data_IF_653229357200
#
_entry.id   IF_653229357200
#
_cell.length_a   1.000
_cell.length_b   1.000
_cell.length_c   1.000
_cell.angle_alpha   90.00
_cell.angle_beta   90.00
_cell.angle_gamma   90.00
#
_symmetry.space_group_name_H-M   'P 1'
#
loop_
_entity.id
_entity.type
_entity.pdbx_description
1 polymer ?
#
# COMPACT_ATOMS: atom_id res chain seq x y z
N UNK A 1 4.86 6.39 8.65
CA UNK A 1 5.81 5.91 8.34
C UNK A 1 7.33 7.20 7.88
N UNK A 2 6.32 7.77 6.92
CA UNK A 2 7.35 8.90 6.57
C UNK A 2 7.84 9.29 7.58
N UNK A 3 7.47 9.83 8.59
CA UNK A 3 7.73 10.29 9.52
C UNK A 3 8.69 10.03 10.79
N UNK A 4 8.87 8.37 10.97
CA UNK A 4 9.91 7.36 11.57
C UNK A 4 10.90 7.23 10.65
N UNK A 5 10.93 7.57 9.14
CA UNK A 5 12.19 7.51 8.57
C UNK A 5 12.90 8.43 8.45
N UNK A 6 12.91 9.45 9.38
CA UNK A 6 13.43 11.11 9.24
C UNK A 6 14.13 11.03 10.59
N UNK A 7 13.56 9.43 11.67
CA UNK A 7 14.33 9.85 12.93
C UNK A 7 15.75 9.24 12.38
N UNK A 8 17.60 9.73 13.38
CA UNK A 8 18.12 8.98 13.35
C UNK A 8 18.47 7.86 14.03
N UNK A 9 17.42 6.96 14.69
CA UNK A 9 17.31 5.48 14.84
C UNK A 9 16.30 5.01 15.55
N UNK A 10 15.63 3.86 15.69
CA UNK A 10 14.17 3.27 16.19
C UNK A 10 14.99 2.59 17.40
N UNK A 11 14.23 1.91 18.48
CA UNK A 11 13.81 1.44 19.59
C UNK A 11 12.62 0.44 19.23
N UNK A 12 12.78 -0.39 19.14
CA UNK A 12 11.24 -1.22 19.52
C UNK A 12 11.17 -2.07 20.38
N UNK A 13 10.40 -1.93 21.29
CA UNK A 13 9.56 -2.97 22.44
C UNK A 13 8.57 -3.98 21.84
N UNK A 14 9.27 -4.93 21.89
CA UNK A 14 8.56 -6.26 21.41
C UNK A 14 8.34 -7.14 22.84
N UNK A 15 6.65 -6.70 23.14
CA UNK A 15 6.13 -7.20 24.04
C UNK A 15 6.26 -8.96 23.93
N UNK A 16 5.46 -9.46 25.17
CA UNK A 16 5.21 -11.25 24.99
C UNK A 16 3.99 -11.68 25.85
N UNK A 17 3.64 -12.62 26.04
CA UNK A 17 2.66 -12.58 26.98
C UNK A 17 1.49 -11.69 27.08
N UNK A 18 0.79 -11.22 28.15
CA UNK A 18 -0.02 -10.39 27.75
C UNK A 18 0.18 -8.82 27.97
N UNK A 19 1.92 -8.62 27.68
CA UNK A 19 2.23 -7.56 27.31
C UNK A 19 3.73 -6.73 28.41
N UNK A 20 3.98 -5.77 28.61
CA UNK A 20 5.23 -5.16 29.09
C UNK A 20 4.36 -4.51 29.92
N UNK A 21 5.14 -4.44 31.42
CA UNK A 21 4.78 -3.66 32.52
C UNK A 21 4.65 -2.33 32.47
N UNK A 22 3.01 -1.88 32.73
CA UNK A 22 2.68 -0.50 32.24
C UNK A 22 3.66 0.39 32.86
N UNK A 23 4.35 0.56 33.98
CA UNK A 23 5.41 1.80 34.02
C UNK A 23 6.73 1.44 33.16
N UNK A 24 6.89 0.83 32.66
CA UNK A 24 8.21 0.41 31.52
C UNK A 24 7.81 1.53 30.25
N UNK A 25 6.24 0.95 29.96
CA UNK A 25 5.82 2.08 28.60
C UNK A 25 5.63 3.01 29.06
N UNK A 26 5.11 3.76 29.98
CA UNK A 26 5.17 4.84 30.84
C UNK A 26 5.98 5.79 31.02
N UNK A 27 7.30 5.16 31.28
CA UNK A 27 8.74 5.68 31.12
C UNK A 27 9.81 5.51 30.18
N UNK A 28 9.51 4.70 29.17
CA UNK A 28 10.35 4.92 28.08
C UNK A 28 9.41 4.56 26.81
N UNK A 29 8.42 4.07 26.84
CA UNK A 29 7.81 4.24 25.64
C UNK A 29 7.55 5.96 24.86
N UNK A 30 8.25 6.27 23.59
CA UNK A 30 7.34 7.25 23.19
C UNK A 30 6.20 7.59 22.61
N UNK A 31 5.71 6.52 21.86
CA UNK A 31 4.29 6.08 21.20
C UNK A 31 4.21 4.75 21.35
N UNK A 32 2.65 4.20 20.92
CA UNK A 32 2.25 2.86 20.65
C UNK A 32 2.02 2.70 19.05
N UNK A 33 2.76 1.48 18.33
CA UNK A 33 1.36 1.71 16.95
C UNK A 33 1.08 0.16 16.86
N UNK A 34 0.27 0.03 16.49
CA UNK A 34 -0.62 -1.30 16.31
C UNK A 34 -0.46 -1.61 14.66
N UNK A 35 -0.34 -2.89 14.39
CA UNK A 35 0.11 -3.68 12.95
C UNK A 35 -1.39 -3.42 12.16
N UNK A 36 -2.22 -3.53 13.10
CA UNK A 36 -3.98 -3.57 12.92
C UNK A 36 -4.58 -3.96 13.69
N UNK A 37 -6.05 -4.31 13.29
CA UNK A 37 -7.48 -4.86 14.03
C UNK A 37 -6.88 -6.83 14.37
N UNK A 38 -5.91 -6.65 14.81
CA UNK A 38 -5.70 -8.32 15.19
C UNK A 38 -4.69 -8.50 16.21
N UNK A 39 -5.08 -9.51 16.87
CA UNK A 39 -4.03 -10.10 18.18
C UNK A 39 -2.96 -10.92 17.44
N UNK A 40 -1.67 -10.84 17.92
CA UNK A 40 -0.82 -11.93 17.73
C UNK A 40 -0.04 -12.08 18.91
N UNK A 41 1.15 -13.23 18.84
CA UNK A 41 1.43 -13.78 20.05
C UNK A 41 2.69 -12.69 20.67
N UNK A 42 3.12 -12.33 20.17
CA UNK A 42 3.83 -11.13 20.50
C UNK A 42 4.49 -10.11 19.74
N UNK A 43 5.28 -8.80 19.77
CA UNK A 43 5.36 -7.81 19.02
C UNK A 43 6.71 -7.78 18.03
N UNK A 44 7.29 -9.37 17.56
CA UNK A 44 8.52 -9.23 16.75
C UNK A 44 7.74 -9.57 15.54
N UNK A 45 6.84 -9.98 14.94
CA UNK A 45 5.86 -9.89 13.63
C UNK A 45 5.73 -8.15 12.86
N UNK A 46 5.23 -7.70 13.94
CA UNK A 46 4.12 -6.59 13.98
C UNK A 46 6.09 -5.13 13.80
N UNK A 47 6.95 -5.53 14.37
CA UNK A 47 8.38 -5.02 14.66
C UNK A 47 8.67 -5.00 13.23
N UNK A 48 9.06 -5.87 12.62
CA UNK A 48 9.63 -6.65 11.42
C UNK A 48 8.56 -5.77 10.52
N UNK A 49 7.34 -5.80 10.41
CA UNK A 49 6.41 -5.18 9.66
C UNK A 49 6.64 -3.50 9.31
N UNK A 50 6.79 -2.89 10.88
CA UNK A 50 7.15 -1.55 10.71
C UNK A 50 8.31 -1.01 10.06
N UNK A 51 10.05 -2.03 10.75
CA UNK A 51 10.57 -1.67 10.29
C UNK A 51 11.48 -1.93 8.75
N UNK A 52 9.94 -3.22 7.94
CA UNK A 52 10.29 -2.99 6.21
C UNK A 52 9.66 -2.15 5.72
N UNK A 53 8.75 -1.39 6.37
CA UNK A 53 7.90 -0.18 6.40
C UNK A 53 8.25 0.82 6.17
N UNK A 54 9.44 1.24 7.04
CA UNK A 54 10.15 2.42 7.19
C UNK A 54 11.63 2.42 6.18
N UNK A 55 11.94 1.22 6.24
CA UNK A 55 13.56 1.08 5.47
C UNK A 55 13.14 1.53 4.05
N UNK A 56 11.72 0.91 3.68
CA UNK A 56 12.02 1.38 2.01
C UNK A 56 12.00 2.58 2.38
N UNK A 57 11.31 3.95 3.06
CA UNK A 57 10.93 5.65 2.64
C UNK A 57 12.37 5.90 2.92
N UNK A 58 13.94 5.06 3.69
CA UNK A 58 15.06 5.59 3.82
C UNK A 58 15.46 5.53 2.66
N UNK A 59 16.29 7.20 2.20
CA UNK A 59 17.03 7.73 0.71
C UNK A 59 17.87 6.52 0.29
N UNK A 60 18.20 5.91 -0.62
CA UNK A 60 19.18 5.35 -0.86
C UNK A 60 18.90 3.64 -0.45
N UNK A 61 17.63 3.44 -0.20
CA UNK A 61 17.16 1.97 -0.08
C UNK A 61 16.88 1.28 -1.27
N UNK A 62 15.37 2.41 -1.48
CA UNK A 62 15.10 1.55 -2.71
C UNK A 62 16.13 1.96 -3.83
N UNK A 63 15.92 1.66 -4.96
CA UNK A 63 16.72 2.32 -6.47
C UNK A 63 16.17 3.34 -7.21
N UNK A 64 14.77 3.87 -7.17
CA UNK A 64 14.27 4.73 -7.67
C UNK A 64 13.16 5.08 -6.44
N UNK A 65 13.34 6.81 -6.78
CA UNK A 65 12.35 7.28 -5.85
C UNK A 65 10.71 7.48 -6.42
N UNK A 66 10.02 6.77 -7.37
CA UNK A 66 9.14 6.87 -8.30
C UNK A 66 8.34 5.42 -7.74
N UNK A 67 9.37 4.74 -7.20
CA UNK A 67 8.75 3.44 -6.73
C UNK A 67 7.40 3.09 -5.88
N UNK A 68 7.50 4.24 -5.01
CA UNK A 68 6.67 4.87 -3.91
C UNK A 68 5.37 5.24 -4.34
N UNK A 69 5.37 6.28 -5.12
CA UNK A 69 4.36 7.27 -5.83
C UNK A 69 2.91 6.44 -6.03
N UNK A 70 3.63 5.50 -7.11
CA UNK A 70 2.38 4.90 -7.72
C UNK A 70 1.64 3.63 -6.37
N UNK A 71 2.55 3.50 -5.22
CA UNK A 71 1.75 2.25 -4.26
C UNK A 71 0.39 2.35 -3.94
N UNK A 72 0.08 1.45 -3.68
CA UNK A 72 -1.64 1.79 -3.14
C UNK A 72 -1.51 2.22 -1.52
N UNK A 73 -0.94 2.35 -0.77
CA UNK A 73 -0.83 3.48 0.34
C UNK A 73 -0.68 5.07 -0.05
N UNK A 74 0.00 5.48 -1.39
CA UNK A 74 0.36 6.96 -1.63
C UNK A 74 -1.09 7.90 -1.77
N UNK A 75 -1.49 7.15 -2.83
CA UNK A 75 -2.95 7.83 -3.29
C UNK A 75 -4.38 7.45 -3.10
N UNK A 76 -4.25 6.92 -2.08
CA UNK A 76 -5.57 6.12 -1.36
C UNK A 76 -6.48 5.17 -2.79
N UNK A 77 -5.46 4.54 -3.60
CA UNK A 77 -6.04 3.66 -4.57
C UNK A 77 -5.51 2.31 -4.74
N UNK A 78 -6.02 1.15 -4.44
CA UNK A 78 -5.50 -0.03 -4.80
C UNK A 78 -4.84 -0.04 -6.74
N UNK A 79 -3.06 -0.68 -6.58
CA UNK A 79 -2.78 -1.02 -7.81
C UNK A 79 -3.58 -1.61 -8.95
N UNK A 80 -3.06 -1.21 -9.79
CA UNK A 80 -3.72 -2.15 -11.51
C UNK A 80 -2.87 -3.59 -10.95
N UNK A 81 -3.61 -4.74 -11.95
CA UNK A 81 -2.96 -5.39 -12.23
C UNK A 81 -1.86 -5.71 -13.18
N UNK A 82 -0.79 -6.17 -12.82
CA UNK A 82 0.54 -6.25 -13.13
C UNK A 82 0.91 -8.00 -14.08
N UNK A 83 1.27 -7.77 -15.34
CA UNK A 83 1.68 -8.48 -15.84
C UNK A 83 2.75 -8.72 -16.44
N UNK A 84 3.28 -9.87 -16.81
CA UNK A 84 4.89 -10.43 -17.42
C UNK A 84 4.52 -11.47 -17.91
N UNK A 85 5.57 -11.98 -18.57
CA UNK A 85 6.11 -13.23 -19.63
C UNK A 85 5.35 -14.36 -18.81
N UNK A 86 4.93 -15.18 -19.56
CA UNK A 86 4.61 -15.05 -21.38
C UNK A 86 3.16 -14.80 -21.93
N UNK A 87 3.00 -13.86 -22.44
CA UNK A 87 1.69 -13.44 -23.35
C UNK A 87 0.18 -14.29 -22.70
N UNK A 88 0.89 -15.21 -22.98
CA UNK A 88 -0.52 -16.51 -22.17
C UNK A 88 0.17 -17.48 -21.62
N UNK A 89 -0.59 -17.49 -20.30
CA UNK A 89 -0.57 -18.70 -19.45
C UNK A 89 -1.18 -19.26 -18.94
N UNK A 90 -1.79 -20.63 -19.51
CA UNK A 90 -2.62 -21.38 -19.43
C UNK A 90 -3.92 -21.00 -19.82
N UNK A 91 -4.18 -20.51 -20.99
CA UNK A 91 -5.04 -20.13 -21.87
C UNK A 91 -5.54 -18.71 -21.16
N UNK A 92 -4.87 -17.99 -20.61
CA UNK A 92 -5.33 -16.80 -20.24
C UNK A 92 -4.04 -15.48 -20.49
N UNK A 93 -5.04 -14.68 -21.77
CA UNK A 93 -4.06 -13.90 -22.11
C UNK A 93 -3.95 -12.64 -21.06
N UNK A 94 -2.36 -11.59 -21.70
CA UNK A 94 -2.43 -10.74 -21.12
C UNK A 94 -3.43 -9.70 -21.84
N UNK A 95 -3.57 -8.58 -21.21
CA UNK A 95 -4.59 -7.72 -21.71
C UNK A 95 -4.09 -6.78 -23.20
N UNK A 96 -4.49 -7.13 -24.33
CA UNK A 96 -3.93 -6.05 -25.53
C UNK A 96 -3.70 -5.34 -25.69
N UNK A 97 -4.24 -4.05 -24.65
CA UNK A 97 -3.76 -2.91 -24.27
C UNK A 97 -2.15 -2.62 -23.89
N UNK A 98 -1.64 -3.58 -23.09
CA UNK A 98 -1.00 -3.72 -22.53
C UNK A 98 0.46 -4.46 -23.35
N UNK A 99 -0.10 -5.12 -24.50
CA UNK A 99 1.01 -5.59 -25.71
C UNK A 99 1.26 -4.73 -26.74
N UNK A 100 0.49 -3.31 -26.75
CA UNK A 100 -0.19 -2.63 -27.99
C UNK A 100 1.47 -1.49 -28.50
N UNK A 101 2.21 -1.55 -27.04
CA UNK A 101 3.00 -0.40 -27.18
C UNK A 101 2.64 0.97 -26.76
N UNK A 102 1.26 1.38 -26.60
CA UNK A 102 0.56 2.78 -26.78
C UNK A 102 0.85 3.09 -24.91
N UNK A 103 2.02 3.87 -24.96
CA UNK A 103 1.94 3.87 -23.45
C UNK A 103 0.71 4.91 -22.61
N UNK A 104 0.36 6.13 -23.39
CA UNK A 104 -1.22 6.65 -23.17
C UNK A 104 -2.20 6.01 -22.65
N UNK A 105 -2.47 4.75 -23.75
CA UNK A 105 -3.54 3.67 -23.60
C UNK A 105 -3.66 2.91 -22.57
N UNK A 106 -2.25 2.54 -22.44
CA UNK A 106 -1.93 1.46 -21.06
C UNK A 106 -1.99 2.50 -19.76
N UNK A 107 -1.53 3.62 -19.54
CA UNK A 107 -1.84 4.89 -18.65
C UNK A 107 -3.47 4.94 -18.34
N UNK A 108 -3.98 4.96 -19.41
CA UNK A 108 -5.51 5.37 -19.18
C UNK A 108 -6.16 4.11 -18.20
N UNK A 109 -5.50 2.51 -18.98
CA UNK A 109 -6.07 1.35 -18.73
C UNK A 109 -5.80 1.10 -17.31
N UNK A 110 -4.42 1.46 -16.68
CA UNK A 110 -3.53 1.19 -15.04
C UNK A 110 -4.79 2.47 -14.17
N UNK A 111 -4.95 3.31 -14.85
CA UNK A 111 -5.60 4.55 -13.64
C UNK A 111 -7.17 3.41 -13.60
N UNK A 112 -8.18 3.44 -14.96
CA UNK A 112 -9.50 2.66 -14.37
C UNK A 112 -9.36 1.19 -13.83
N UNK A 113 -8.19 0.28 -14.02
CA UNK A 113 -8.30 -0.77 -13.22
C UNK A 113 -8.09 -0.18 -11.81
N UNK A 114 -7.29 0.43 -11.68
CA UNK A 114 -6.97 0.81 -10.52
C UNK A 114 -8.18 1.26 -9.75
N UNK A 115 -9.15 2.41 -10.21
CA UNK A 115 -10.33 2.92 -9.49
C UNK A 115 -11.01 1.80 -9.51
N UNK A 116 -11.71 0.71 -10.85
CA UNK A 116 -12.37 -0.32 -10.07
C UNK A 116 -11.75 -1.44 -9.27
N UNK A 117 -10.42 -2.09 -8.96
CA UNK A 117 -10.22 -2.55 -8.11
C UNK A 117 -10.32 -2.02 -6.79
N UNK A 118 -10.08 -0.72 -6.23
CA UNK A 118 -10.58 0.04 -5.37
C UNK A 118 -12.15 0.17 -5.33
N UNK A 119 -12.90 0.18 -6.17
CA UNK A 119 -14.54 0.31 -5.90
C UNK A 119 -15.43 -1.09 -5.59
N UNK A 120 -14.13 -2.02 -5.67
CA UNK A 120 -15.07 -3.45 -5.50
C UNK A 120 -14.59 -3.95 -4.31
N UNK A 121 -13.31 -3.68 -4.20
CA UNK A 121 -12.88 -4.31 -2.80
C UNK A 121 -12.23 -3.31 -1.51
N UNK A 122 -11.91 -2.56 -2.11
CA UNK A 122 -11.81 -1.20 -0.27
C UNK A 122 -12.29 0.07 -1.09
N UNK A 123 -13.48 0.23 -1.06
CA UNK A 123 -14.61 1.33 -1.47
C UNK A 123 -14.26 2.50 -0.48
N UNK A 124 -14.13 2.16 0.69
CA UNK A 124 -13.77 3.42 1.66
C UNK A 124 -12.62 3.87 1.46
N UNK A 125 -11.67 3.61 0.73
CA UNK A 125 -10.46 4.42 0.01
C UNK A 125 -10.45 5.98 -0.75
N UNK A 126 -11.79 5.41 -1.48
CA UNK A 126 -12.45 6.38 -2.46
C UNK A 126 -12.76 7.96 -1.81
N UNK A 127 -12.95 7.61 -1.16
CA UNK A 127 -13.33 8.71 0.71
C UNK A 127 -12.19 9.57 0.44
N UNK A 128 -11.24 9.24 0.39
CA UNK A 128 -9.67 10.17 1.10
C UNK A 128 -9.10 10.15 -0.84
N UNK A 129 -8.98 9.35 -1.69
CA UNK A 129 -8.81 9.34 -2.81
C UNK A 129 -8.96 11.07 -3.90
N UNK A 130 -7.67 11.54 -4.41
CA UNK A 130 -7.94 12.53 -5.46
C UNK A 130 -8.45 11.83 -6.64
N UNK A 131 -9.45 12.34 -6.72
CA UNK A 131 -10.34 11.56 -7.99
C UNK A 131 -10.45 12.77 -8.90
N UNK A 132 -10.54 12.53 -10.31
CA UNK A 132 -10.56 13.81 -11.30
C UNK A 132 -11.75 13.60 -11.30
N UNK A 133 -12.97 14.55 -12.52
CA UNK A 133 -14.12 14.29 -12.94
C UNK A 133 -14.34 13.41 -13.87
N UNK A 134 -13.40 12.67 -14.55
CA UNK A 134 -13.35 11.71 -15.34
C UNK A 134 -13.47 10.06 -14.34
N UNK A 135 -12.64 10.33 -13.42
CA UNK A 135 -12.77 9.40 -12.57
C UNK A 135 -13.52 9.05 -12.20
N UNK A 136 -14.52 9.79 -11.45
CA UNK A 136 -15.61 9.79 -10.72
C UNK A 136 -16.97 9.43 -11.61
N UNK A 137 -17.02 10.35 -12.79
CA UNK A 137 -17.29 9.54 -13.90
C UNK A 137 -17.65 8.26 -14.20
N UNK A 138 -16.55 7.67 -14.25
CA UNK A 138 -15.76 6.01 -14.79
C UNK A 138 -16.66 5.23 -13.18
N UNK A 139 -16.11 6.00 -12.23
CA UNK A 139 -16.57 4.83 -10.85
C UNK A 139 -18.04 4.77 -11.03
N UNK A 140 -18.71 6.31 -11.06
CA UNK A 140 -20.19 5.90 -11.23
C UNK A 140 -20.98 5.27 -12.46
N UNK A 141 -20.08 5.02 -13.66
CA UNK A 141 -20.62 4.05 -14.62
C UNK A 141 -20.32 2.87 -14.69
N UNK A 142 -19.77 2.69 -13.38
CA UNK A 142 -19.29 0.79 -12.63
C UNK A 142 -20.52 0.32 -11.84
N UNK A 143 -21.71 0.92 -11.71
CA UNK A 143 -22.80 0.70 -10.77
C UNK A 143 -22.68 -0.18 -9.75
N UNK A 144 -21.60 0.10 -8.99
CA UNK A 144 -21.15 -0.62 -7.61
C UNK A 144 -21.86 0.24 -6.37
N UNK A 145 -21.83 1.49 -6.66
CA UNK A 145 -22.54 2.31 -5.32
C UNK A 145 -23.80 2.39 -5.56
#
# INVERSE_FOLDING_TARGET
>A
MDELSLLDGLVIICGHYEGVDERVLEGYADEEISAGDYVVTGGEMPALMLADAVCRMVKGVLSDDECFEEESCFNSLLEYPQYTRPAVWRGRETPEVLLSGNHENVRKWRRMQSLYRTAVKRPELLKNACLSDADKAYIESLGIT
#
